data_IF_202385219567
#
_entry.id   IF_202385219567
#
_cell.length_a   1.000
_cell.length_b   1.000
_cell.length_c   1.000
_cell.angle_alpha   90.00
_cell.angle_beta   90.00
_cell.angle_gamma   90.00
#
_symmetry.space_group_name_H-M   'P 1'
#
loop_
_entity.id
_entity.type
_entity.pdbx_description
1 polymer ?
#
# COMPACT_ATOMS: atom_id res chain seq x y z
N UNK A 1 18.61 -33.92 -46.68
CA UNK A 1 19.88 -33.17 -47.80
C UNK A 1 19.58 -32.00 -47.04
N UNK A 2 20.94 -31.17 -46.57
CA UNK A 2 22.62 -31.26 -46.81
C UNK A 2 22.70 -29.52 -46.66
N UNK A 3 23.70 -29.72 -45.64
CA UNK A 3 25.25 -29.30 -46.03
C UNK A 3 25.77 -28.16 -46.91
N UNK A 4 26.44 -27.27 -47.07
CA UNK A 4 27.72 -27.00 -46.06
C UNK A 4 27.67 -25.23 -45.35
N UNK A 5 28.31 -24.80 -44.67
CA UNK A 5 29.93 -25.16 -43.75
C UNK A 5 31.37 -24.95 -44.11
N UNK A 6 31.89 -23.89 -44.10
CA UNK A 6 32.97 -23.10 -44.28
C UNK A 6 33.15 -22.22 -44.26
N UNK A 7 34.08 -20.78 -43.40
CA UNK A 7 35.06 -21.81 -42.66
C UNK A 7 36.22 -21.54 -42.86
N UNK A 8 37.39 -20.24 -43.01
CA UNK A 8 38.52 -20.21 -43.15
C UNK A 8 39.04 -18.65 -42.78
N UNK A 9 39.87 -17.54 -42.02
CA UNK A 9 40.89 -17.82 -41.61
C UNK A 9 41.90 -17.53 -42.38
N UNK A 10 42.60 -16.22 -42.53
CA UNK A 10 43.96 -15.85 -43.10
C UNK A 10 45.10 -14.40 -41.76
N UNK A 11 46.36 -14.47 -41.59
CA UNK A 11 46.76 -13.37 -40.04
C UNK A 11 47.94 -13.08 -41.45
N UNK A 12 48.41 -11.62 -40.89
CA UNK A 12 49.85 -11.88 -41.59
C UNK A 12 50.24 -10.67 -40.42
N UNK A 13 51.90 -10.95 -40.58
CA UNK A 13 52.99 -10.50 -39.05
C UNK A 13 54.26 -9.35 -39.34
N UNK A 14 54.71 -8.41 -39.07
CA UNK A 14 55.47 -8.09 -39.43
C UNK A 14 56.51 -7.48 -37.90
N UNK A 15 57.53 -7.41 -38.09
CA UNK A 15 58.49 -7.57 -37.05
C UNK A 15 59.92 -6.68 -37.35
N UNK A 16 60.43 -5.44 -36.50
CA UNK A 16 61.40 -5.12 -36.12
C UNK A 16 62.29 -4.45 -37.22
N UNK A 17 63.24 -3.43 -36.72
CA UNK A 17 64.25 -4.04 -35.69
C UNK A 17 64.36 -2.27 -36.06
N UNK A 18 65.46 -1.58 -34.48
CA UNK A 18 66.21 -0.03 -34.71
C UNK A 18 66.99 0.20 -33.23
N UNK A 19 68.27 -0.13 -33.65
CA UNK A 19 69.22 -0.86 -32.75
C UNK A 19 70.04 0.17 -32.64
N UNK A 20 70.76 0.97 -31.80
CA UNK A 20 72.06 1.43 -31.97
C UNK A 20 72.86 1.88 -30.64
N UNK A 21 73.90 1.97 -30.77
CA UNK A 21 74.34 2.25 -29.17
C UNK A 21 75.61 3.10 -29.07
N UNK A 22 76.09 3.26 -27.69
CA UNK A 22 77.57 4.42 -27.23
C UNK A 22 77.58 4.34 -26.14
N UNK A 23 78.62 3.76 -25.75
CA UNK A 23 79.47 3.50 -24.08
C UNK A 23 80.24 4.79 -23.62
N UNK A 24 79.69 5.10 -22.36
CA UNK A 24 80.33 5.29 -21.14
C UNK A 24 80.79 5.03 -20.38
N UNK A 25 81.85 5.14 -19.52
CA UNK A 25 82.41 4.91 -17.88
C UNK A 25 82.58 5.75 -17.35
N UNK A 26 82.41 6.35 -16.14
CA UNK A 26 82.07 6.71 -14.96
C UNK A 26 82.13 6.46 -13.68
N UNK A 27 82.75 7.14 -12.78
CA UNK A 27 83.17 6.67 -11.42
C UNK A 27 82.79 6.94 -10.15
N UNK A 28 82.51 6.24 -8.69
CA UNK A 28 82.63 6.91 -7.42
C UNK A 28 81.04 7.86 -7.15
N UNK A 29 80.42 7.72 -5.90
CA UNK A 29 79.56 8.64 -5.70
C UNK A 29 78.62 8.32 -5.02
N UNK A 30 78.79 7.67 -3.47
CA UNK A 30 78.32 7.10 -2.48
C UNK A 30 77.87 8.47 -1.36
N UNK A 31 76.87 9.09 -1.65
CA UNK A 31 76.12 9.65 -1.22
C UNK A 31 74.90 9.25 0.00
N UNK A 32 74.92 9.24 1.13
CA UNK A 32 72.83 8.61 1.71
C UNK A 32 72.57 9.75 1.70
N UNK A 33 71.44 9.07 0.93
CA UNK A 33 70.07 9.72 1.40
C UNK A 33 68.86 9.08 2.08
N UNK A 34 68.25 9.93 3.11
CA UNK A 34 67.70 9.11 3.87
C UNK A 34 66.00 8.86 3.11
N UNK A 35 66.07 7.38 3.72
CA UNK A 35 64.23 6.88 3.30
C UNK A 35 63.18 7.34 3.97
N UNK A 36 62.87 8.67 3.54
CA UNK A 36 61.18 9.13 3.57
C UNK A 36 60.41 8.43 2.86
N UNK A 37 60.12 7.47 3.74
CA UNK A 37 59.13 6.72 3.30
C UNK A 37 57.62 7.05 2.42
N UNK A 38 57.52 7.65 1.05
CA UNK A 38 55.81 7.91 1.10
C UNK A 38 54.95 7.81 1.89
N UNK A 39 54.27 8.35 2.63
CA UNK A 39 52.67 8.57 3.29
C UNK A 39 51.89 8.10 2.19
N UNK A 40 51.12 7.12 2.21
CA UNK A 40 50.25 6.53 1.35
C UNK A 40 49.08 7.50 1.33
N UNK A 41 49.08 7.68 -0.14
CA UNK A 41 47.38 8.52 -0.28
C UNK A 41 46.32 8.27 0.22
N UNK A 42 46.15 8.80 1.26
CA UNK A 42 44.70 8.76 1.92
C UNK A 42 43.99 8.61 1.23
N UNK A 43 42.57 7.61 0.84
CA UNK A 43 41.52 7.26 -0.68
C UNK A 43 41.20 8.26 0.17
N UNK A 44 40.26 8.98 -0.58
CA UNK A 44 39.06 10.04 -0.22
C UNK A 44 37.75 9.34 0.23
N UNK A 45 37.72 9.52 1.56
CA UNK A 45 36.45 9.12 2.14
C UNK A 45 35.38 9.43 1.52
N UNK A 46 34.73 8.65 0.60
CA UNK A 46 33.24 8.70 0.05
C UNK A 46 32.49 8.85 0.90
N UNK A 47 31.85 10.01 1.09
CA UNK A 47 30.41 10.56 1.99
C UNK A 47 29.61 9.50 2.32
N UNK A 48 29.08 9.08 3.05
CA UNK A 48 28.23 7.77 3.78
C UNK A 48 27.33 7.77 2.90
N UNK A 49 27.02 6.62 2.12
CA UNK A 49 26.08 6.31 0.77
C UNK A 49 24.41 7.21 1.10
N UNK A 50 24.32 8.38 0.71
CA UNK A 50 22.82 9.22 0.81
C UNK A 50 21.93 7.85 1.05
N UNK A 51 20.59 7.94 1.79
CA UNK A 51 19.49 7.17 1.98
C UNK A 51 18.70 6.96 0.56
N UNK A 52 18.75 6.13 0.15
CA UNK A 52 17.58 6.51 -1.52
C UNK A 52 16.22 5.63 -0.64
N UNK A 53 15.62 6.18 -0.87
CA UNK A 53 14.08 5.53 -0.92
C UNK A 53 14.06 4.18 -1.42
N UNK A 54 13.53 3.08 -0.56
CA UNK A 54 13.27 1.74 -1.51
C UNK A 54 11.96 1.60 -2.33
N UNK A 55 11.88 1.01 -3.38
CA UNK A 55 10.96 1.16 -4.96
C UNK A 55 9.60 0.69 -3.67
N UNK A 56 8.41 1.25 -4.02
CA UNK A 56 7.06 1.10 -3.79
C UNK A 56 7.18 -0.51 -3.90
N UNK A 57 6.49 -1.16 -2.56
CA UNK A 57 6.64 -3.03 -2.63
C UNK A 57 4.45 -3.13 -3.95
N UNK A 58 4.59 -3.21 -4.34
CA UNK A 58 3.33 -4.03 -5.10
C UNK A 58 2.22 -4.39 -3.60
N UNK A 59 0.80 -4.21 -3.74
CA UNK A 59 0.02 -4.43 -2.39
C UNK A 59 0.12 -6.10 -2.24
N UNK A 60 -0.10 -6.13 -1.09
CA UNK A 60 0.57 -7.69 -0.70
C UNK A 60 -0.18 -8.05 -0.17
N UNK A 61 -1.66 -7.60 0.53
CA UNK A 61 -3.00 -8.25 0.42
C UNK A 61 -3.43 -8.72 -0.50
N UNK A 62 -4.40 -9.85 -0.26
CA UNK A 62 -5.03 -10.49 -1.45
C UNK A 62 -6.49 -10.02 -1.84
N UNK A 63 -7.34 -10.01 -2.94
CA UNK A 63 -8.80 -9.27 -2.79
C UNK A 63 -9.05 -10.77 -2.30
N UNK A 64 -10.18 -10.53 -1.43
CA UNK A 64 -11.48 -11.43 -0.89
C UNK A 64 -10.44 -12.11 0.94
N UNK A 65 -8.92 -11.17 0.77
CA UNK A 65 -8.73 -11.94 2.21
C UNK A 65 -9.12 -11.14 3.21
N UNK A 66 -9.72 -9.99 3.50
CA UNK A 66 -10.17 -9.71 4.72
C UNK A 66 -11.49 -9.15 4.41
N UNK A 67 -12.53 -9.97 3.70
CA UNK A 67 -13.81 -9.50 3.68
C UNK A 67 -14.77 -9.54 5.26
N UNK A 68 -15.08 -8.37 5.22
CA UNK A 68 -16.66 -8.30 6.25
C UNK A 68 -17.84 -8.40 5.46
N UNK A 69 -18.61 -9.51 6.08
CA UNK A 69 -19.45 -9.54 5.03
C UNK A 69 -21.18 -9.00 5.93
N UNK A 70 -21.60 -8.27 5.65
CA UNK A 70 -22.96 -7.28 5.56
C UNK A 70 -24.31 -7.42 5.13
N UNK A 71 -25.04 -7.15 5.75
CA UNK A 71 -26.86 -6.97 4.36
C UNK A 71 -26.38 -6.61 3.12
N UNK A 72 -26.82 -7.22 2.83
CA UNK A 72 -26.48 -6.98 1.14
C UNK A 72 -25.60 -7.04 0.37
N UNK A 73 -24.32 -7.51 1.24
CA UNK A 73 -23.01 -7.27 0.52
C UNK A 73 -21.80 -7.52 1.76
N UNK A 74 -20.65 -6.83 1.00
CA UNK A 74 -19.89 -7.01 2.25
C UNK A 74 -18.99 -5.57 1.81
N UNK A 75 -17.69 -5.31 2.69
CA UNK A 75 -16.62 -4.44 2.96
C UNK A 75 -14.92 -5.36 2.75
N UNK A 76 -14.25 -5.36 1.54
CA UNK A 76 -13.38 -6.27 1.29
C UNK A 76 -12.05 -5.48 1.69
N UNK A 77 -11.44 -4.84 2.80
CA UNK A 77 -10.67 -4.23 3.50
C UNK A 77 -9.33 -4.79 2.99
N UNK A 78 -8.92 -5.69 2.02
CA UNK A 78 -7.65 -6.03 1.77
C UNK A 78 -7.52 -5.34 -0.01
N UNK A 79 -8.44 -5.66 -0.83
CA UNK A 79 -9.38 -5.01 -2.09
C UNK A 79 -9.46 -3.58 -1.81
N UNK A 80 -9.82 -2.85 -0.58
CA UNK A 80 -10.16 -1.66 -0.35
C UNK A 80 -11.60 -0.97 -1.65
N UNK A 81 -12.41 -2.38 -1.43
CA UNK A 81 -13.43 -1.82 -1.83
C UNK A 81 -15.00 -2.29 -1.51
N UNK A 82 -15.87 -1.84 -1.44
CA UNK A 82 -17.25 -2.16 -0.94
C UNK A 82 -18.07 -2.56 -2.07
N UNK A 83 -18.82 -3.74 -1.45
CA UNK A 83 -19.55 -4.60 -2.73
C UNK A 83 -20.94 -4.66 -2.66
N UNK A 84 -22.34 -4.68 -2.97
CA UNK A 84 -22.97 -4.67 -2.68
C UNK A 84 -24.48 -5.15 -3.88
N UNK A 85 -24.83 -6.17 -3.67
CA UNK A 85 -25.92 -6.97 -4.57
C UNK A 85 -27.48 -6.57 -4.60
N UNK A 86 -28.20 -6.39 -5.85
CA UNK A 86 -29.09 -6.18 -5.46
C UNK A 86 -30.02 -6.85 -6.71
N UNK A 87 -31.61 -7.58 -6.26
CA UNK A 87 -31.87 -8.32 -7.61
C UNK A 87 -33.31 -7.34 -7.73
N UNK A 88 -34.03 -7.73 -8.87
CA UNK A 88 -35.02 -7.32 -9.59
C UNK A 88 -35.77 -8.45 -10.23
N UNK A 89 -37.35 -8.35 -9.86
CA UNK A 89 -38.35 -9.66 -10.42
C UNK A 89 -38.23 -9.54 -12.11
N UNK A 90 -38.33 -10.01 -12.89
CA UNK A 90 -38.76 -10.24 -14.51
C UNK A 90 -40.64 -10.06 -13.95
N UNK A 91 -41.27 -8.84 -14.96
CA UNK A 91 -42.63 -9.79 -14.78
C UNK A 91 -43.00 -10.47 -15.83
N UNK A 92 -43.65 -11.63 -15.38
CA UNK A 92 -43.82 -12.90 -16.22
C UNK A 92 -45.46 -12.55 -17.20
N UNK A 93 -46.27 -11.34 -17.30
CA UNK A 93 -47.12 -10.89 -17.95
C UNK A 93 -47.04 -9.95 -19.41
N UNK A 94 -45.55 -9.34 -18.82
CA UNK A 94 -44.91 -8.51 -19.93
C UNK A 94 -45.07 -8.92 -21.32
N UNK A 95 -45.82 -8.18 -21.93
CA UNK A 95 -45.90 -8.72 -23.65
C UNK A 95 -44.47 -8.61 -24.72
N UNK A 96 -43.08 -7.90 -23.75
CA UNK A 96 -42.02 -7.95 -24.61
C UNK A 96 -41.07 -8.54 -23.18
N UNK A 97 -40.56 -10.00 -23.07
CA UNK A 97 -39.56 -10.58 -22.44
C UNK A 97 -38.42 -9.78 -22.42
N UNK A 98 -37.91 -9.31 -23.75
CA UNK A 98 -36.65 -8.53 -23.52
C UNK A 98 -36.96 -7.18 -22.57
N UNK A 99 -37.74 -6.00 -23.22
CA UNK A 99 -38.31 -5.27 -22.12
C UNK A 99 -38.35 -5.14 -20.74
N UNK A 100 -38.57 -6.69 -20.25
CA UNK A 100 -38.84 -7.11 -18.94
C UNK A 100 -37.89 -7.72 -18.26
N UNK A 101 -37.09 -7.80 -18.72
CA UNK A 101 -35.51 -8.15 -18.34
C UNK A 101 -34.88 -7.14 -18.12
N UNK A 102 -34.73 -5.82 -19.04
CA UNK A 102 -33.99 -4.83 -18.94
C UNK A 102 -35.23 -3.99 -18.07
N UNK A 103 -36.04 -3.89 -17.46
CA UNK A 103 -36.87 -3.32 -16.36
C UNK A 103 -36.74 -4.18 -14.94
N UNK A 104 -36.20 -5.60 -15.15
CA UNK A 104 -35.84 -5.83 -13.94
C UNK A 104 -34.58 -5.68 -13.36
N UNK A 105 -33.68 -5.92 -14.55
CA UNK A 105 -31.95 -4.96 -14.62
C UNK A 105 -31.61 -3.75 -13.98
N UNK A 106 -33.00 -2.94 -14.08
CA UNK A 106 -32.94 -1.63 -13.63
C UNK A 106 -33.13 -1.84 -12.09
N UNK A 107 -34.39 -2.67 -11.59
CA UNK A 107 -34.94 -2.93 -10.67
C UNK A 107 -33.39 -3.35 -9.59
N UNK A 108 -32.95 -4.23 -10.20
CA UNK A 108 -31.52 -4.50 -9.28
C UNK A 108 -30.27 -3.37 -9.18
N UNK A 109 -30.32 -2.97 -10.51
CA UNK A 109 -29.33 -1.74 -10.08
C UNK A 109 -29.86 -0.63 -8.87
N UNK A 110 -30.85 -0.59 -8.73
CA UNK A 110 -31.36 0.42 -7.88
C UNK A 110 -31.45 -0.03 -6.04
N UNK A 111 -32.04 -1.63 -6.17
CA UNK A 111 -31.57 -2.43 -5.16
C UNK A 111 -30.13 -2.64 -4.56
N UNK A 112 -29.33 -2.13 -5.42
CA UNK A 112 -27.81 -2.70 -5.35
C UNK A 112 -27.44 -1.20 -5.05
N UNK A 113 -27.67 -0.15 -5.19
CA UNK A 113 -27.01 1.27 -4.81
C UNK A 113 -28.02 1.87 -3.91
N UNK A 114 -29.03 1.09 -3.46
CA UNK A 114 -29.20 1.17 -1.92
C UNK A 114 -28.60 0.62 -0.64
N UNK A 115 -28.48 -0.63 -0.94
CA UNK A 115 -27.64 -1.91 -0.80
C UNK A 115 -26.16 -0.92 -0.23
N UNK A 116 -25.51 -0.83 -1.70
CA UNK A 116 -24.13 0.07 -1.38
C UNK A 116 -24.31 1.51 -0.49
N UNK A 117 -25.27 2.22 -1.00
CA UNK A 117 -25.15 3.44 0.15
C UNK A 117 -25.13 3.02 1.87
N UNK A 118 -26.64 2.08 2.07
CA UNK A 118 -26.17 1.73 3.70
C UNK A 118 -24.95 0.77 4.20
N UNK A 119 -24.02 0.44 3.13
CA UNK A 119 -23.17 -0.39 3.70
C UNK A 119 -22.05 0.59 3.43
N UNK A 120 -21.51 1.46 2.86
CA UNK A 120 -21.07 2.76 2.56
C UNK A 120 -20.65 3.34 3.92
N UNK A 121 -22.21 4.00 4.54
CA UNK A 121 -22.41 4.53 5.68
C UNK A 121 -22.24 3.58 6.73
N UNK A 122 -21.86 2.49 6.79
CA UNK A 122 -21.73 1.31 7.85
C UNK A 122 -20.41 1.44 8.01
N UNK A 123 -19.12 2.19 6.88
CA UNK A 123 -17.90 2.18 7.02
C UNK A 123 -17.14 2.62 8.21
N UNK A 124 -16.09 2.10 8.69
CA UNK A 124 -15.37 2.58 9.91
C UNK A 124 -14.34 3.26 9.61
N UNK A 125 -14.30 5.10 9.98
CA UNK A 125 -13.62 5.31 9.44
C UNK A 125 -12.52 5.94 10.52
N UNK A 126 -13.11 5.66 12.23
CA UNK A 126 -11.95 5.66 13.03
C UNK A 126 -12.38 4.59 14.71
N UNK A 127 -11.85 4.65 15.31
CA UNK A 127 -12.55 4.14 16.40
C UNK A 127 -13.99 4.50 17.20
N UNK A 128 -14.08 5.69 16.67
CA UNK A 128 -15.94 6.23 16.97
C UNK A 128 -16.49 6.86 16.18
N UNK A 129 -16.16 6.65 14.94
CA UNK A 129 -17.06 7.49 13.94
C UNK A 129 -16.80 6.43 12.33
N UNK A 130 -18.10 6.59 12.31
CA UNK A 130 -18.19 5.98 10.27
C UNK A 130 -19.05 6.99 9.52
N UNK A 131 -19.15 6.66 8.32
CA UNK A 131 -19.44 7.39 7.50
C UNK A 131 -20.27 8.22 7.39
N UNK A 132 -21.64 7.69 7.77
CA UNK A 132 -22.92 8.02 8.46
C UNK A 132 -22.86 9.57 9.25
N UNK A 133 -21.80 9.52 10.09
CA UNK A 133 -21.58 10.44 11.33
C UNK A 133 -21.09 11.76 10.13
N UNK A 134 -20.10 11.86 9.09
CA UNK A 134 -19.81 13.18 8.48
C UNK A 134 -20.79 13.23 7.52
N UNK A 135 -21.25 12.25 6.99
CA UNK A 135 -22.93 12.24 6.26
C UNK A 135 -23.66 13.09 6.67
N UNK A 136 -23.81 13.16 8.07
CA UNK A 136 -24.74 14.04 9.08
C UNK A 136 -24.13 14.89 9.62
N UNK A 137 -23.31 15.05 9.35
CA UNK A 137 -22.37 16.98 10.21
C UNK A 137 -22.21 17.69 8.84
N UNK A 138 -22.22 16.90 7.77
CA UNK A 138 -21.68 17.83 6.15
C UNK A 138 -22.38 17.01 4.97
N UNK A 139 -23.00 17.86 4.28
CA UNK A 139 -23.65 18.13 3.21
C UNK A 139 -22.75 18.17 2.32
N UNK A 140 -21.47 18.37 2.30
CA UNK A 140 -20.60 18.12 1.21
C UNK A 140 -20.26 16.58 1.11
N UNK A 141 -20.21 15.90 2.04
CA UNK A 141 -19.87 14.24 2.42
C UNK A 141 -20.74 13.36 1.80
N UNK A 142 -22.55 13.71 2.28
CA UNK A 142 -23.38 13.62 2.04
C UNK A 142 -23.70 13.25 0.42
N UNK A 143 -23.58 14.26 0.11
CA UNK A 143 -23.50 14.64 -1.36
C UNK A 143 -22.88 13.99 -2.62
N UNK A 144 -21.32 13.84 -1.99
CA UNK A 144 -20.32 13.02 -2.78
C UNK A 144 -20.66 11.34 -2.68
N UNK A 145 -21.21 10.92 -1.37
CA UNK A 145 -21.31 9.50 -1.22
C UNK A 145 -22.51 9.08 -2.01
N UNK A 146 -23.64 9.76 -2.16
CA UNK A 146 -24.85 9.92 -3.18
C UNK A 146 -24.39 9.56 -4.72
N UNK A 147 -23.37 10.52 -4.99
CA UNK A 147 -22.85 10.93 -6.11
C UNK A 147 -22.19 10.09 -6.93
N UNK A 148 -21.29 9.15 -5.85
CA UNK A 148 -20.11 8.24 -5.92
C UNK A 148 -20.82 6.71 -6.42
N UNK A 149 -22.01 6.59 -5.16
CA UNK A 149 -22.92 5.71 -5.09
C UNK A 149 -23.70 5.59 -6.50
N UNK A 150 -24.39 6.71 -7.03
CA UNK A 150 -25.61 6.75 -8.27
C UNK A 150 -24.35 6.18 -9.10
N UNK A 151 -23.20 6.52 -9.38
CA UNK A 151 -22.38 6.03 -10.46
C UNK A 151 -21.02 5.31 -10.02
N UNK A 152 -21.85 3.97 -9.12
CA UNK A 152 -21.10 3.03 -8.76
C UNK A 152 -20.61 2.15 -9.82
N UNK A 153 -19.82 1.51 -10.00
CA UNK A 153 -19.33 0.35 -11.37
C UNK A 153 -20.25 -0.63 -11.24
N UNK A 154 -20.86 -1.00 -12.18
CA UNK A 154 -20.94 -2.44 -12.42
C UNK A 154 -20.16 -3.96 -12.47
N UNK A 155 -20.13 -4.98 -11.61
CA UNK A 155 -18.93 -6.04 -11.70
C UNK A 155 -19.63 -7.30 -12.18
N UNK A 156 -19.26 -6.70 -13.80
CA UNK A 156 -19.46 -8.24 -14.80
C UNK A 156 -21.01 -8.03 -15.17
N UNK A 157 -21.57 -8.70 -16.06
CA UNK A 157 -22.62 -8.67 -16.38
C UNK A 157 -23.87 -9.21 -15.66
N UNK A 158 -24.75 -8.48 -15.59
CA UNK A 158 -26.30 -8.76 -14.70
C UNK A 158 -26.10 -10.53 -15.05
N UNK A 159 -26.50 -11.32 -13.76
CA UNK A 159 -26.81 -12.23 -14.14
C UNK A 159 -28.54 -12.54 -14.20
N UNK A 160 -28.98 -13.81 -14.66
CA UNK A 160 -30.15 -14.23 -14.87
C UNK A 160 -30.61 -15.27 -14.17
N UNK A 161 -31.53 -15.81 -13.39
CA UNK A 161 -32.10 -16.82 -12.91
C UNK A 161 -33.31 -17.05 -13.73
N UNK A 162 -33.51 -17.76 -14.76
CA UNK A 162 -34.61 -18.15 -15.51
C UNK A 162 -35.35 -18.92 -15.07
N UNK A 163 -35.67 -19.51 -13.69
CA UNK A 163 -36.48 -20.67 -13.14
C UNK A 163 -36.99 -19.44 -12.30
N UNK A 164 -35.98 -19.05 -11.23
CA UNK A 164 -36.94 -17.81 -10.80
C UNK A 164 -37.55 -16.39 -11.06
N UNK A 165 -37.30 -16.00 -12.27
CA UNK A 165 -37.45 -15.04 -13.24
C UNK A 165 -36.75 -13.71 -12.59
N UNK A 166 -35.28 -13.80 -12.13
CA UNK A 166 -34.60 -12.97 -11.22
C UNK A 166 -33.66 -12.19 -11.86
N UNK A 167 -32.97 -11.50 -12.08
CA UNK A 167 -32.03 -10.86 -11.89
C UNK A 167 -30.97 -9.97 -11.04
N UNK A 168 -29.91 -10.25 -11.09
CA UNK A 168 -29.23 -10.50 -9.93
C UNK A 168 -28.13 -8.89 -10.54
N UNK A 169 -27.44 -8.36 -10.00
CA UNK A 169 -26.77 -7.15 -10.19
C UNK A 169 -25.74 -7.30 -9.24
N UNK A 170 -24.63 -7.09 -8.95
CA UNK A 170 -23.24 -6.73 -8.13
C UNK A 170 -22.53 -5.34 -8.72
N UNK A 171 -22.92 -4.17 -7.38
CA UNK A 171 -21.78 -3.00 -7.94
C UNK A 171 -20.96 -2.64 -6.45
N UNK A 172 -20.25 -1.93 -7.53
CA UNK A 172 -18.54 -2.07 -6.68
C UNK A 172 -18.21 -0.42 -6.67
N UNK A 173 -17.45 -0.07 -5.64
CA UNK A 173 -16.93 1.19 -5.19
C UNK A 173 -16.27 1.33 -4.23
N UNK A 174 -14.71 2.41 -4.30
CA UNK A 174 -13.77 1.67 -3.47
C UNK A 174 -13.50 2.61 -2.32
N UNK A 175 -12.79 2.07 -1.18
CA UNK A 175 -12.45 2.90 -0.47
C UNK A 175 -11.39 4.51 -0.54
N UNK A 176 -10.52 3.83 -1.49
CA UNK A 176 -9.55 5.00 -1.67
C UNK A 176 -9.60 5.44 -3.41
N UNK A 177 -9.13 6.59 -3.22
CA UNK A 177 -8.76 6.94 -4.65
C UNK A 177 -10.16 7.90 -5.10
N UNK A 178 -9.84 8.01 -6.94
CA UNK A 178 -11.51 8.32 -7.46
C UNK A 178 -12.67 7.68 -7.38
N UNK A 179 -13.65 8.83 -6.98
CA UNK A 179 -14.91 8.62 -6.64
C UNK A 179 -14.86 7.06 -5.41
N UNK A 180 -14.08 7.56 -4.70
CA UNK A 180 -13.61 6.55 -3.44
C UNK A 180 -14.29 7.44 -2.04
N UNK A 181 -14.63 6.15 -0.74
CA UNK A 181 -15.02 6.85 0.48
C UNK A 181 -13.83 7.79 0.81
N UNK A 182 -12.81 7.52 0.63
CA UNK A 182 -11.71 8.40 1.11
C UNK A 182 -11.71 10.06 0.52
N UNK A 183 -11.92 9.76 -0.79
CA UNK A 183 -12.49 10.98 -1.56
C UNK A 183 -13.38 12.47 -1.03
N UNK A 184 -14.64 11.56 -0.37
CA UNK A 184 -16.07 11.65 0.05
C UNK A 184 -15.54 12.43 1.23
N UNK A 185 -14.58 12.26 2.39
CA UNK A 185 -14.01 12.73 3.26
C UNK A 185 -13.06 13.60 3.44
N UNK A 186 -12.75 13.63 2.46
CA UNK A 186 -11.37 13.98 2.18
C UNK A 186 -11.14 16.01 2.24
N UNK A 187 -12.89 16.41 2.29
CA UNK A 187 -12.97 17.80 2.19
C UNK A 187 -13.09 18.19 3.90
N UNK A 188 -12.91 16.94 5.12
CA UNK A 188 -13.23 17.41 6.19
C UNK A 188 -12.68 16.76 7.49
N UNK A 189 -11.90 16.18 6.78
CA UNK A 189 -10.56 15.33 7.34
C UNK A 189 -9.41 15.93 7.69
N UNK A 190 -9.38 17.07 6.32
CA UNK A 190 -8.01 17.88 6.59
C UNK A 190 -7.27 17.40 5.60
N UNK A 191 -6.41 18.24 4.85
CA UNK A 191 -5.62 17.84 3.57
C UNK A 191 -4.29 17.87 3.83
N UNK A 192 -4.14 18.29 6.08
CA UNK A 192 -2.77 18.04 6.03
C UNK A 192 -1.74 16.90 5.90
N UNK A 193 -0.64 16.78 5.33
CA UNK A 193 0.68 15.81 5.28
C UNK A 193 0.02 15.31 3.78
N UNK A 194 -0.89 15.65 2.69
CA UNK A 194 -1.54 15.65 1.36
C UNK A 194 0.14 14.64 0.45
N UNK A 195 0.23 13.82 -0.16
CA UNK A 195 1.80 13.67 -1.01
C UNK A 195 2.81 13.24 0.48
N UNK A 196 3.77 13.11 -0.70
CA UNK A 196 5.18 12.75 0.36
C UNK A 196 5.78 13.48 0.36
N UNK A 197 6.39 14.08 2.30
CA UNK A 197 7.47 14.72 2.55
C UNK A 197 8.46 15.41 1.22
N UNK A 198 8.14 16.78 1.17
CA UNK A 198 9.50 17.24 0.19
C UNK A 198 10.76 17.86 1.13
N UNK A 199 11.37 17.23 1.38
CA UNK A 199 12.69 16.88 2.27
C UNK A 199 13.38 15.58 2.36
N UNK A 200 15.03 15.74 2.91
CA UNK A 200 15.52 14.87 3.47
C UNK A 200 14.68 13.85 4.39
N UNK A 201 15.08 12.59 4.16
CA UNK A 201 14.03 11.20 5.62
C UNK A 201 14.79 11.58 6.37
N UNK A 202 13.74 11.94 7.34
CA UNK A 202 14.03 11.78 8.79
C UNK A 202 15.43 10.29 9.24
N UNK A 203 16.42 10.21 9.69
CA UNK A 203 17.36 9.62 10.75
C UNK A 203 16.47 8.06 10.83
N UNK A 204 15.71 8.22 11.70
CA UNK A 204 15.04 6.84 12.39
C UNK A 204 14.32 6.66 11.42
N UNK A 205 13.53 7.15 10.34
CA UNK A 205 13.11 6.57 9.02
C UNK A 205 14.23 5.44 8.15
N UNK A 206 15.15 6.66 8.01
CA UNK A 206 16.37 5.63 6.70
C UNK A 206 16.72 4.50 7.77
N UNK A 207 17.15 4.87 8.95
CA UNK A 207 17.55 3.52 10.01
C UNK A 207 16.48 2.47 10.01
N UNK A 208 15.54 2.35 10.19
CA UNK A 208 14.21 2.36 10.25
C UNK A 208 14.18 0.84 8.44
N UNK A 209 14.07 1.76 7.61
CA UNK A 209 13.87 1.29 6.17
C UNK A 209 15.38 0.37 5.87
N UNK A 210 16.41 0.64 6.51
CA UNK A 210 17.64 -0.12 6.46
C UNK A 210 17.51 -1.29 7.02
N UNK A 211 16.93 -1.84 8.45
CA UNK A 211 17.26 -2.47 9.00
C UNK A 211 16.10 -3.44 8.96
N UNK A 212 14.70 -2.80 8.38
CA UNK A 212 13.58 -3.90 8.65
C UNK A 212 13.08 -4.16 6.58
N UNK A 213 12.23 -5.02 6.62
CA UNK A 213 11.47 -5.10 5.54
C UNK A 213 9.70 -4.25 5.28
N UNK A 214 9.59 -3.92 6.54
CA UNK A 214 8.32 -3.16 6.69
C UNK A 214 7.76 -3.38 8.13
N UNK A 215 7.16 -2.68 8.05
CA UNK A 215 6.14 -2.41 9.85
C UNK A 215 4.86 -3.19 9.62
N UNK A 216 4.48 -4.35 10.93
CA UNK A 216 3.50 -5.02 10.58
C UNK A 216 2.82 -4.60 12.03
N UNK A 217 1.45 -4.63 12.03
CA UNK A 217 1.28 -4.83 13.26
C UNK A 217 -0.02 -6.53 13.73
N UNK A 218 0.62 -6.93 14.35
CA UNK A 218 -0.39 -8.38 14.55
C UNK A 218 -1.82 -7.98 15.61
N UNK A 219 -2.74 -7.11 15.13
CA UNK A 219 -4.04 -6.91 16.11
C UNK A 219 -4.57 -8.50 15.65
N UNK A 220 -4.57 -9.29 15.42
CA UNK A 220 -5.82 -10.30 14.95
C UNK A 220 -6.40 -10.95 16.80
N UNK A 221 -5.30 -11.24 17.46
CA UNK A 221 -5.67 -11.76 18.94
C UNK A 221 -6.18 -11.00 19.44
N UNK A 222 -5.84 -9.76 18.96
CA UNK A 222 -6.64 -8.30 20.17
C UNK A 222 -8.14 -8.22 19.86
N UNK A 223 -8.64 -9.02 18.72
CA UNK A 223 -9.43 -8.47 18.04
C UNK A 223 -10.07 -6.79 17.22
N UNK A 224 -8.68 -7.11 16.63
CA UNK A 224 -8.44 -5.43 16.00
C UNK A 224 -9.72 -5.71 14.45
N UNK A 225 -10.83 -4.58 14.86
CA UNK A 225 -11.31 -4.35 13.44
C UNK A 225 -10.84 -3.43 12.64
N UNK A 226 -10.55 -3.43 11.00
CA UNK A 226 -10.22 -2.64 10.06
C UNK A 226 -11.09 -1.47 9.77
N UNK A 227 -10.22 -0.16 9.50
CA UNK A 227 -11.00 1.26 9.77
C UNK A 227 -10.63 1.69 8.29
N UNK A 228 -11.14 3.36 7.94
CA UNK A 228 -9.93 4.24 7.17
C UNK A 228 -8.62 4.70 7.66
N UNK A 229 -8.77 5.16 9.27
CA UNK A 229 -7.97 6.10 9.86
C UNK A 229 -7.30 4.98 10.88
N UNK A 230 -7.05 3.80 11.32
CA UNK A 230 -6.87 3.58 12.93
C UNK A 230 -5.82 4.60 13.63
N UNK A 231 -6.07 4.99 14.42
CA UNK A 231 -5.12 5.00 15.40
C UNK A 231 -4.15 4.36 16.28
N UNK A 232 -2.96 4.87 16.39
CA UNK A 232 -1.88 4.27 17.48
C UNK A 232 -1.63 4.68 18.83
N UNK A 233 -1.30 3.80 19.90
CA UNK A 233 -1.38 4.75 20.97
C UNK A 233 -0.07 3.75 21.89
N UNK A 234 0.46 4.68 23.06
CA UNK A 234 1.30 3.82 24.02
C UNK A 234 0.02 3.28 24.91
N UNK A 235 0.68 2.61 26.07
CA UNK A 235 -0.15 2.16 27.28
C UNK A 235 -0.32 3.33 28.30
N UNK A 236 0.14 4.71 27.90
CA UNK A 236 -0.08 5.11 28.76
C UNK A 236 -1.44 6.24 27.79
N UNK A 237 -1.85 5.99 26.96
CA UNK A 237 -3.07 6.69 25.75
C UNK A 237 -2.27 8.26 24.80
N UNK A 238 -0.95 8.26 25.12
CA UNK A 238 -0.52 9.32 23.98
C UNK A 238 -0.36 8.59 22.73
N UNK A 239 -0.74 9.22 21.91
CA UNK A 239 -0.93 9.15 20.47
C UNK A 239 0.93 9.09 19.86
N UNK A 240 1.09 8.12 19.22
CA UNK A 240 1.78 7.86 18.41
C UNK A 240 1.42 7.58 16.86
N UNK A 241 0.42 8.00 16.53
CA UNK A 241 -0.28 8.36 15.30
C UNK A 241 -1.57 8.29 15.18
N UNK A 242 -2.12 10.00 14.80
CA UNK A 242 -3.31 10.08 14.77
C UNK A 242 -3.89 10.61 13.56
N UNK A 243 -5.19 10.17 13.19
CA UNK A 243 -5.89 10.80 11.82
C UNK A 243 -5.08 12.00 10.79
N UNK A 244 -5.37 13.18 11.79
CA UNK A 244 -4.62 14.47 10.67
C UNK A 244 -3.16 14.08 10.77
N UNK A 245 -2.70 13.29 10.97
CA UNK A 245 -1.49 13.47 10.20
C UNK A 245 -1.41 12.76 9.36
N UNK A 246 -1.58 11.71 8.66
CA UNK A 246 -1.83 10.69 7.75
C UNK A 246 -3.39 10.80 6.47
N UNK A 247 -4.46 11.71 7.09
CA UNK A 247 -5.63 11.77 6.35
C UNK A 247 -5.29 11.41 4.81
N UNK A 248 -5.14 13.19 4.72
CA UNK A 248 -4.90 13.92 3.33
C UNK A 248 -3.81 12.81 2.90
N UNK A 249 -2.72 11.72 3.43
CA UNK A 249 -1.99 10.75 2.68
C UNK A 249 -2.84 10.00 1.40
N UNK A 250 -3.36 9.21 2.57
CA UNK A 250 -4.44 7.59 2.35
C UNK A 250 -5.44 7.85 1.36
N UNK A 251 -6.08 8.80 1.49
CA UNK A 251 -6.62 9.55 -0.19
C UNK A 251 -5.98 9.34 -1.30
N UNK A 252 -4.92 9.69 -1.61
CA UNK A 252 -3.71 9.75 -2.62
C UNK A 252 -2.96 8.76 -2.85
N UNK A 253 -2.90 8.14 -1.82
CA UNK A 253 -1.29 6.70 -1.27
C UNK A 253 -2.25 5.71 -2.34
N UNK A 254 -3.23 5.48 -2.68
CA UNK A 254 -3.71 4.19 -2.97
C UNK A 254 -3.68 2.75 -2.00
N UNK A 255 -4.38 1.79 -2.80
CA UNK A 255 -4.69 0.65 -1.64
C UNK A 255 -3.28 -0.14 -0.94
N UNK A 256 -1.93 0.14 -1.31
CA UNK A 256 -0.66 -0.21 -0.94
C UNK A 256 -0.36 0.61 0.41
N UNK A 257 -1.00 1.68 0.45
CA UNK A 257 -0.75 2.44 1.80
C UNK A 257 -1.16 1.93 2.99
N UNK A 258 -1.80 1.53 3.21
CA UNK A 258 -2.88 1.22 4.53
C UNK A 258 -2.90 -0.43 4.06
N UNK A 259 -2.83 -1.51 4.42
CA UNK A 259 -2.82 -2.95 3.70
C UNK A 259 -4.01 -3.72 5.04
N UNK A 260 -4.58 -4.21 4.88
CA UNK A 260 -4.82 -4.83 5.96
C UNK A 260 -4.44 -6.70 5.49
N UNK A 261 -4.42 -7.62 5.88
CA UNK A 261 -4.03 -9.17 5.93
C UNK A 261 -4.57 -10.03 6.65
N UNK A 262 -4.69 -11.25 6.81
CA UNK A 262 -5.36 -12.23 7.92
C UNK A 262 -3.93 -13.34 7.85
N UNK A 263 -3.35 -13.75 6.70
CA UNK A 263 -2.03 -14.76 6.55
C UNK A 263 -0.84 -14.02 6.21
N UNK A 264 -0.30 -13.53 7.98
CA UNK A 264 1.22 -12.97 8.06
C UNK A 264 2.01 -14.44 7.14
N UNK A 265 1.93 -15.23 7.61
CA UNK A 265 3.74 -16.35 7.00
C UNK A 265 3.41 -16.44 5.33
N UNK A 266 2.01 -16.19 5.02
CA UNK A 266 1.98 -15.59 3.02
C UNK A 266 2.64 -14.57 3.34
N UNK A 267 2.56 -13.98 3.59
CA UNK A 267 3.15 -12.52 3.40
C UNK A 267 4.92 -12.26 3.77
N UNK A 268 5.24 -13.12 5.28
CA UNK A 268 6.42 -12.90 5.90
C UNK A 268 7.51 -14.91 4.47
N UNK A 269 6.65 -15.02 3.65
CA UNK A 269 6.96 -16.02 2.47
C UNK A 269 7.94 -15.15 1.37
N UNK A 270 7.28 -13.85 1.13
CA UNK A 270 7.28 -13.58 0.06
C UNK A 270 9.11 -12.77 0.12
N UNK A 271 9.82 -12.85 -0.86
CA UNK A 271 10.66 -11.93 -1.41
C UNK A 271 10.98 -10.60 -0.77
N UNK A 272 10.12 -9.89 -1.11
CA UNK A 272 10.38 -8.55 -0.46
C UNK A 272 10.35 -8.23 0.56
N UNK A 273 9.90 -9.67 1.79
CA UNK A 273 9.89 -9.53 3.37
C UNK A 273 10.84 -9.79 3.36
N UNK A 274 11.78 -10.35 2.73
CA UNK A 274 13.51 -11.17 3.33
C UNK A 274 14.39 -10.49 4.21
N UNK A 275 13.99 -9.00 4.53
CA UNK A 275 15.44 -8.59 5.09
C UNK A 275 14.65 -8.81 6.47
N UNK A 276 13.30 -9.53 6.91
CA UNK A 276 12.25 -9.37 8.37
C UNK A 276 11.36 -8.63 8.31
N UNK A 277 10.37 -8.11 8.38
CA UNK A 277 9.22 -6.88 8.89
C UNK A 277 9.34 -6.61 10.78
N UNK A 278 9.62 -5.45 11.24
CA UNK A 278 9.17 -5.23 12.31
C UNK A 278 7.35 -5.52 13.03
N UNK A 279 7.68 -6.63 13.08
CA UNK A 279 6.40 -7.17 13.60
C UNK A 279 6.37 -6.80 15.34
N UNK A 280 5.09 -6.01 15.35
CA UNK A 280 4.72 -6.02 16.83
C UNK A 280 3.07 -5.86 17.01
N UNK A 281 3.45 -6.86 18.61
CA UNK A 281 1.66 -7.15 18.86
C UNK A 281 0.78 -6.26 19.48
N UNK A 282 -0.17 -6.06 18.97
CA UNK A 282 -1.17 -4.72 19.70
C UNK A 282 -1.53 -5.65 20.98
N UNK A 283 -1.30 -4.82 22.10
CA UNK A 283 -1.60 -5.35 22.86
C UNK A 283 -2.87 -5.31 23.67
N UNK A 284 -3.39 -4.22 23.05
CA UNK A 284 -5.18 -4.22 23.65
C UNK A 284 -5.54 -3.13 22.32
N UNK A 285 -6.85 -3.40 21.77
CA UNK A 285 -7.62 -2.47 21.06
C UNK A 285 -8.32 -1.69 21.88
N UNK A 286 -8.85 -0.46 21.00
CA UNK A 286 -9.20 0.88 21.79
C UNK A 286 -10.83 1.70 20.94
N UNK A 287 -11.79 2.11 21.57
CA UNK A 287 -12.59 3.11 20.91
C UNK A 287 -13.69 2.31 20.99
N UNK A 288 -14.82 2.53 20.58
CA UNK A 288 -16.11 2.04 20.92
C UNK A 288 -16.19 0.85 19.79
N UNK A 289 -15.60 1.29 18.51
CA UNK A 289 -15.61 0.55 17.35
C UNK A 289 -14.29 -0.61 17.11
N UNK A 290 -13.79 -0.33 18.05
CA UNK A 290 -13.10 -1.56 18.01
C UNK A 290 -11.51 -1.28 17.37
N UNK A 291 -11.55 -0.12 16.57
CA UNK A 291 -10.33 0.03 15.39
C UNK A 291 -8.85 1.02 15.85
N UNK A 292 -8.34 0.78 17.09
CA UNK A 292 -7.82 1.92 17.20
C UNK A 292 -6.80 0.93 18.10
N UNK A 293 -5.19 1.01 18.16
CA UNK A 293 -3.94 0.13 18.87
C UNK A 293 -3.51 0.64 19.70
N UNK A 294 -3.72 -0.08 20.95
CA UNK A 294 -3.09 0.22 21.79
C UNK A 294 -1.07 -0.75 22.03
N UNK A 295 -0.05 -0.08 22.28
CA UNK A 295 1.17 -1.08 22.61
C UNK A 295 1.68 -0.96 23.69
N UNK A 296 2.63 -1.79 23.92
CA UNK A 296 3.25 -2.22 25.24
C UNK A 296 4.25 -1.28 24.98
N UNK A 297 4.87 -0.27 26.05
CA UNK A 297 5.96 0.44 26.00
C UNK A 297 7.33 0.13 25.54
N UNK A 298 7.52 -0.66 25.56
CA UNK A 298 8.96 -1.66 24.84
C UNK A 298 8.89 -1.87 23.17
N UNK A 299 7.50 -1.45 22.38
CA UNK A 299 7.13 -1.46 21.44
C UNK A 299 6.79 -0.39 20.73
N UNK A 300 6.24 0.89 21.38
CA UNK A 300 5.69 1.64 21.50
C UNK A 300 7.23 2.94 21.26
N UNK A 301 7.86 2.32 22.14
CA UNK A 301 9.41 3.18 22.15
C UNK A 301 10.04 2.93 21.09
N UNK A 302 9.67 2.29 20.14
CA UNK A 302 10.24 1.53 18.83
C UNK A 302 10.14 2.27 17.88
N UNK A 303 8.84 3.23 18.29
CA UNK A 303 7.63 3.95 17.02
C UNK A 303 7.83 5.45 17.68
N UNK A 304 8.67 6.30 18.06
CA UNK A 304 8.42 7.92 18.84
C UNK A 304 8.30 8.59 17.39
N UNK A 305 9.31 8.17 16.27
CA UNK A 305 9.15 8.74 14.78
C UNK A 305 8.11 8.35 14.11
N UNK A 306 7.25 7.70 14.77
CA UNK A 306 6.19 7.04 13.26
C UNK A 306 5.06 8.44 13.21
N UNK A 307 4.92 8.81 13.79
CA UNK A 307 4.25 10.60 13.27
C UNK A 307 4.95 11.43 12.09
N UNK A 308 6.14 11.61 12.24
CA UNK A 308 6.96 12.00 11.17
C UNK A 308 7.64 10.62 9.73
N UNK A 309 7.29 9.99 10.35
CA UNK A 309 7.93 8.26 9.27
C UNK A 309 6.63 7.64 8.59
N UNK A 310 5.27 7.82 9.44
CA UNK A 310 4.23 6.75 8.62
C UNK A 310 4.65 6.81 6.86
N UNK A 311 4.22 8.38 6.74
CA UNK A 311 4.10 8.75 5.14
C UNK A 311 5.39 8.18 4.11
N UNK A 312 6.35 7.85 4.81
CA UNK A 312 7.50 7.23 3.69
C UNK A 312 7.00 5.68 3.64
N UNK A 313 7.28 5.33 5.07
CA UNK A 313 6.99 3.98 5.15
C UNK A 313 5.67 2.60 4.17
N UNK A 314 4.05 4.10 4.46
CA UNK A 314 3.40 3.65 3.95
C UNK A 314 3.40 3.82 2.45
N UNK A 315 4.27 5.14 2.10
CA UNK A 315 4.34 5.67 0.75
C UNK A 315 5.07 4.65 -0.08
N UNK A 316 5.83 3.80 0.07
CA UNK A 316 6.92 2.26 -0.68
C UNK A 316 6.35 1.17 0.32
N UNK A 317 4.91 0.90 0.12
CA UNK A 317 3.50 -0.17 0.39
C UNK A 317 4.57 -1.18 1.62
N UNK A 318 5.17 -0.70 2.80
CA UNK A 318 5.66 -1.73 3.63
C UNK A 318 4.53 -1.24 4.98
N UNK A 319 3.53 -0.42 5.11
CA UNK A 319 2.60 -0.44 6.44
C UNK A 319 1.18 -1.03 6.38
N UNK A 320 1.25 -2.43 7.17
CA UNK A 320 0.64 -3.49 7.23
C UNK A 320 0.11 -3.53 8.87
N UNK A 321 -1.34 -4.31 8.97
CA UNK A 321 -2.22 -4.67 9.83
C UNK A 321 -2.70 -6.08 9.46
N UNK A 322 -2.20 -6.92 10.51
CA UNK A 322 -2.78 -8.09 10.68
C UNK A 322 -4.09 -7.85 11.28
N UNK A 323 -5.47 -8.67 10.91
CA UNK A 323 -7.12 -8.69 11.66
C UNK A 323 -7.34 -9.74 11.85
N UNK A 324 -8.63 -10.28 12.37
CA UNK A 324 -8.65 -11.34 12.16
C UNK A 324 -10.90 -10.96 12.13
N UNK A 325 -11.10 -11.59 10.94
CA UNK A 325 -12.86 -10.92 10.89
C UNK A 325 -13.61 -12.15 10.98
#
# INVERSE_FOLDING_TARGET
MNLLRTSLLVAALFVAAGLLAGCATGTAGVRGAGMVSPEAPVAPVLPPAEFEMPARLPVVAEPGEVVEPVPGGGVDWADRTVRARGSGVVDPGASNPAQARLMAERAAVVVAQRNLLEIVKGVRVDSDTRVENFMTDYDVVYTRVEGYVKGARQRGPAKFDEAAGIVEVELEMNLDGPQGVNEALAPVLGAAGAGMPGGPVPAAVADFLRQYSGLVFDGGAAGLKPSLYPKIYDENGNLLLDTREYAGFLGQGGQGALQFIQDLDRVLARPEFARRPLVLKVRQVTGRLGTDLVLGGADADKLKWLKEGFRYVAGVGRFLLKVLL
#
